data_IF_398897361928
#
_entry.id   IF_398897361928
#
_cell.length_a   1.000
_cell.length_b   1.000
_cell.length_c   1.000
_cell.angle_alpha   90.00
_cell.angle_beta   90.00
_cell.angle_gamma   90.00
#
_symmetry.space_group_name_H-M   'P 1'
#
loop_
_entity.id
_entity.type
_entity.pdbx_description
1 polymer ?
#
# COMPACT_ATOMS: atom_id res chain seq x y z
N UNK A 1 32.76 -14.83 12.16
CA UNK A 1 32.23 -13.58 12.62
C UNK A 1 31.29 -12.77 11.51
N UNK A 2 30.04 -12.78 11.00
CA UNK A 2 29.89 -12.60 10.06
C UNK A 2 29.72 -10.87 9.97
N UNK A 3 29.88 -10.15 8.78
CA UNK A 3 29.31 -8.78 8.24
C UNK A 3 27.99 -9.08 8.24
N UNK A 4 27.19 -8.32 8.79
CA UNK A 4 26.47 -7.69 8.44
C UNK A 4 26.08 -6.98 7.39
N UNK A 5 25.42 -7.65 6.30
CA UNK A 5 25.56 -6.86 4.82
C UNK A 5 24.21 -6.01 5.01
N UNK A 6 24.47 -4.88 5.06
CA UNK A 6 23.13 -3.74 5.29
C UNK A 6 22.48 -3.54 3.95
N UNK A 7 21.94 -4.74 3.28
CA UNK A 7 21.87 -4.91 1.63
C UNK A 7 20.65 -3.97 1.48
N UNK A 8 20.31 -3.09 0.96
CA UNK A 8 19.44 -2.18 0.51
C UNK A 8 18.82 -3.65 -0.99
N UNK A 9 17.88 -4.22 -0.63
CA UNK A 9 17.26 -5.23 -2.00
C UNK A 9 16.52 -3.97 -2.94
N UNK A 10 15.90 -3.36 -2.58
CA UNK A 10 14.94 -3.00 -3.42
C UNK A 10 14.71 -0.77 -2.45
N UNK A 11 14.78 0.18 -3.74
CA UNK A 11 14.30 1.39 -3.64
C UNK A 11 13.63 2.23 -4.56
N UNK A 12 12.63 3.45 -4.34
CA UNK A 12 12.27 3.99 -5.51
C UNK A 12 11.72 5.13 -4.87
N UNK A 13 12.27 6.47 -5.93
CA UNK A 13 11.09 7.68 -6.04
C UNK A 13 9.91 7.90 -7.01
N UNK A 14 8.34 8.00 -6.50
CA UNK A 14 7.74 8.32 -7.20
C UNK A 14 6.75 9.40 -6.99
N UNK A 15 6.42 10.02 -8.10
CA UNK A 15 5.30 11.32 -7.68
C UNK A 15 3.96 11.15 -8.48
N UNK A 16 2.85 10.98 -7.59
CA UNK A 16 1.67 10.62 -8.07
C UNK A 16 1.76 9.26 -8.47
N UNK A 17 1.40 8.94 -10.07
CA UNK A 17 1.28 7.54 -10.52
C UNK A 17 2.76 7.37 -11.38
N UNK A 18 3.73 8.35 -11.44
CA UNK A 18 5.03 8.02 -12.16
C UNK A 18 5.93 7.42 -11.03
N UNK A 19 6.65 6.07 -11.00
CA UNK A 19 8.23 5.76 -10.50
C UNK A 19 8.85 6.53 -11.59
N UNK A 20 9.81 7.75 -10.60
CA UNK A 20 10.72 8.46 -10.98
C UNK A 20 12.17 7.55 -11.15
N UNK A 21 12.41 7.07 -9.92
CA UNK A 21 13.55 6.19 -9.87
C UNK A 21 13.70 5.01 -8.93
N UNK A 22 13.72 3.79 -10.16
CA UNK A 22 13.78 2.14 -9.11
C UNK A 22 15.37 2.04 -9.08
N UNK A 23 15.67 1.43 -8.01
CA UNK A 23 16.69 0.34 -7.55
C UNK A 23 16.08 -0.95 -7.43
N UNK A 24 16.52 -2.12 -8.13
CA UNK A 24 16.32 -3.53 -7.41
C UNK A 24 18.00 -3.90 -7.56
N UNK A 25 17.75 -5.02 -6.91
CA UNK A 25 19.17 -5.50 -6.02
C UNK A 25 19.61 -6.70 -6.91
N UNK A 26 18.75 -6.49 -8.35
CA UNK A 26 19.04 -7.64 -9.30
C UNK A 26 17.83 -8.86 -8.85
N UNK A 27 16.96 -8.99 -8.11
CA UNK A 27 15.31 -9.08 -8.46
C UNK A 27 14.20 -8.57 -9.38
N UNK A 28 13.78 -8.69 -10.25
CA UNK A 28 13.34 -7.69 -11.38
C UNK A 28 11.67 -8.09 -10.53
N UNK A 29 11.01 -8.35 -9.74
CA UNK A 29 10.31 -8.57 -8.84
C UNK A 29 9.46 -6.86 -8.66
N UNK A 30 8.09 -7.35 -8.75
CA UNK A 30 7.19 -5.96 -9.33
C UNK A 30 6.92 -5.03 -7.61
N UNK A 31 8.29 -5.04 -6.54
CA UNK A 31 8.51 -4.59 -5.56
C UNK A 31 7.24 -3.13 -5.24
N UNK A 32 6.98 -2.39 -6.62
CA UNK A 32 5.96 -1.35 -7.01
C UNK A 32 4.57 -1.70 -6.99
N UNK A 33 4.30 -2.59 -6.97
CA UNK A 33 2.48 -3.15 -7.52
C UNK A 33 1.89 -3.43 -5.93
N UNK A 34 2.65 -3.83 -5.13
CA UNK A 34 1.84 -4.09 -3.59
C UNK A 34 2.89 -4.16 -2.53
N UNK A 35 2.38 -3.92 -1.59
CA UNK A 35 3.06 -4.33 -0.23
C UNK A 35 2.38 -4.63 1.08
N UNK A 36 2.43 -5.86 1.95
CA UNK A 36 1.95 -6.17 2.89
C UNK A 36 3.46 -5.76 3.96
N UNK A 37 2.49 -5.46 4.88
CA UNK A 37 3.18 -5.27 6.42
C UNK A 37 2.27 -6.37 7.66
N UNK A 38 2.61 -7.08 8.25
CA UNK A 38 1.93 -7.50 9.45
C UNK A 38 2.45 -7.26 10.56
N UNK A 39 1.30 -6.46 11.34
CA UNK A 39 2.18 -5.89 12.98
C UNK A 39 0.69 -6.37 13.51
N UNK A 40 1.39 -7.51 14.57
CA UNK A 40 0.52 -8.12 15.46
C UNK A 40 -0.26 -8.67 14.45
N UNK A 41 -1.50 -8.48 15.17
CA UNK A 41 -3.08 -9.57 14.42
C UNK A 41 -3.38 -8.88 13.52
N UNK A 42 -2.64 -7.96 12.42
CA UNK A 42 -3.61 -7.18 11.61
C UNK A 42 -1.86 -7.12 10.46
N UNK A 43 -2.78 -7.10 9.51
CA UNK A 43 -2.12 -7.05 8.04
C UNK A 43 -2.51 -5.83 7.44
N UNK A 44 -1.37 -4.82 7.14
CA UNK A 44 -2.16 -3.45 6.31
C UNK A 44 -1.23 -4.03 4.96
N UNK A 45 -2.16 -3.98 3.85
CA UNK A 45 -2.09 -4.07 2.69
C UNK A 45 -1.81 -2.86 1.42
N UNK A 46 -0.95 -2.30 1.04
CA UNK A 46 -1.32 -1.69 0.18
C UNK A 46 -1.14 -2.54 -1.72
N UNK A 47 -2.04 -1.35 -2.81
CA UNK A 47 -2.07 -1.96 -4.00
C UNK A 47 -1.79 -0.86 -4.47
N UNK A 48 -0.53 -0.62 -5.72
CA UNK A 48 -0.41 0.82 -6.39
C UNK A 48 -0.31 0.39 -7.55
N UNK A 49 -1.22 1.07 -8.08
CA UNK A 49 -1.97 0.75 -9.86
C UNK A 49 -2.58 2.36 -10.43
N UNK A 50 -2.06 2.90 -11.93
CA UNK A 50 -2.77 3.80 -12.67
C UNK A 50 -2.86 4.72 -11.33
N UNK A 51 -2.06 5.17 -10.63
CA UNK A 51 -1.83 6.58 -9.57
C UNK A 51 -2.76 6.27 -8.21
N UNK A 52 -4.02 5.47 -8.32
CA UNK A 52 -4.41 5.26 -7.47
C UNK A 52 -3.68 3.80 -6.04
N UNK A 53 -3.78 4.36 -4.91
CA UNK A 53 -3.65 3.58 -4.03
C UNK A 53 -4.58 3.01 -3.24
N UNK A 54 -5.07 1.69 -3.33
CA UNK A 54 -5.58 1.05 -2.62
C UNK A 54 -5.25 0.33 -0.96
N UNK A 55 -6.06 0.64 -0.21
CA UNK A 55 -5.33 0.45 0.98
C UNK A 55 -6.56 -0.75 2.14
N UNK A 56 -6.01 -0.88 2.73
CA UNK A 56 -6.86 -2.08 3.88
C UNK A 56 -6.22 -2.26 5.14
N UNK A 57 -6.57 -2.80 5.86
CA UNK A 57 -6.17 -3.44 7.26
C UNK A 57 -7.47 -4.42 7.21
N UNK A 58 -6.60 -5.40 7.56
CA UNK A 58 -7.62 -6.96 8.02
C UNK A 58 -6.74 -7.72 9.35
N UNK A 59 -7.58 -8.18 9.68
CA UNK A 59 -6.94 -9.20 10.56
C UNK A 59 -5.67 -10.92 9.76
N UNK A 60 -4.67 -10.73 10.30
CA UNK A 60 -3.49 -11.62 10.14
C UNK A 60 -4.14 -13.11 9.28
N UNK A 61 -5.21 -13.11 10.21
CA UNK A 61 -5.85 -14.91 9.28
C UNK A 61 -5.97 -14.99 8.45
N UNK A 62 -6.71 -13.61 7.42
CA UNK A 62 -6.60 -13.05 5.67
C UNK A 62 -5.39 -13.79 4.56
N UNK A 63 -4.60 -13.47 5.41
CA UNK A 63 -2.82 -13.59 4.90
C UNK A 63 -2.78 -12.76 3.51
N UNK A 64 -1.48 -12.80 2.93
CA UNK A 64 -1.46 -12.06 2.02
C UNK A 64 -1.72 -12.23 0.55
N UNK A 65 -2.11 -13.23 0.19
CA UNK A 65 -2.82 -13.62 -0.99
C UNK A 65 -4.23 -13.20 -0.38
N UNK A 66 -5.11 -14.00 0.75
CA UNK A 66 -6.31 -12.66 0.59
C UNK A 66 -6.70 -11.45 0.54
N UNK A 67 -5.51 -10.74 1.32
CA UNK A 67 -5.39 -9.53 1.05
C UNK A 67 -5.30 -9.28 -0.42
N UNK A 68 -4.25 -9.33 -0.54
CA UNK A 68 -4.01 -9.38 -2.55
C UNK A 68 -5.71 -9.32 -3.41
N UNK A 69 -5.98 -10.00 -3.05
CA UNK A 69 -6.98 -10.69 -3.89
C UNK A 69 -8.34 -9.32 -3.78
N UNK A 70 -8.47 -9.10 -2.24
CA UNK A 70 -9.31 -8.13 -1.70
C UNK A 70 -9.29 -6.65 -2.29
N UNK A 71 -8.26 -6.33 -1.82
CA UNK A 71 -7.49 -5.31 -3.10
C UNK A 71 -7.75 -5.29 -4.80
N UNK A 72 -7.19 -6.09 -5.43
CA UNK A 72 -7.91 -6.35 -6.73
C UNK A 72 -9.05 -6.28 -7.06
N UNK A 73 -9.99 -6.97 -6.28
CA UNK A 73 -10.88 -6.71 -6.55
C UNK A 73 -11.73 -5.50 -6.18
N UNK A 74 -11.45 -4.80 -5.10
CA UNK A 74 -11.43 -3.25 -4.39
C UNK A 74 -11.38 -2.49 -5.84
N UNK A 75 -10.06 -2.47 -6.47
CA UNK A 75 -9.46 -1.74 -7.48
C UNK A 75 -10.16 -2.21 -8.86
N UNK A 76 -11.30 -3.12 -9.07
CA UNK A 76 -11.99 -3.16 -10.46
C UNK A 76 -13.13 -2.86 -9.88
N UNK A 77 -13.50 -2.94 -9.35
CA UNK A 77 -14.59 -2.12 -8.78
C UNK A 77 -14.75 -0.30 -8.78
N UNK A 78 -13.53 -0.09 -8.44
CA UNK A 78 -13.31 1.22 -8.46
C UNK A 78 -13.44 1.58 -10.11
N UNK A 79 -12.60 0.72 -10.77
CA UNK A 79 -11.90 0.81 -12.47
C UNK A 79 -13.65 1.16 -13.09
N UNK A 80 -14.65 0.12 -12.66
CA UNK A 80 -15.94 -0.16 -13.14
C UNK A 80 -16.77 1.23 -12.82
N UNK A 81 -16.47 2.20 -11.76
CA UNK A 81 -17.05 2.96 -11.53
C UNK A 81 -17.02 4.52 -11.99
N UNK A 82 -15.52 4.71 -11.98
CA UNK A 82 -15.13 5.56 -12.12
C UNK A 82 -14.84 5.73 -13.80
N UNK A 83 -14.91 4.75 -14.53
CA UNK A 83 -15.16 4.66 -16.05
C UNK A 83 -16.56 4.84 -16.41
N UNK A 84 -17.06 4.98 -15.87
CA UNK A 84 -18.77 5.23 -15.88
C UNK A 84 -19.50 6.91 -16.12
N UNK A 85 -18.33 7.24 -15.37
CA UNK A 85 -18.42 8.87 -16.09
C UNK A 85 -19.58 9.58 -15.25
N UNK A 86 -19.59 9.28 -14.07
CA UNK A 86 -20.11 10.18 -12.76
C UNK A 86 -19.15 11.42 -12.30
N UNK A 87 -19.25 12.73 -12.67
CA UNK A 87 -18.61 13.68 -12.11
C UNK A 87 -19.36 14.21 -10.98
N UNK A 88 -20.43 13.38 -10.08
CA UNK A 88 -21.16 13.86 -9.09
C UNK A 88 -21.74 12.58 -8.53
N UNK A 89 -20.68 11.59 -7.82
CA UNK A 89 -20.45 11.82 -6.25
C UNK A 89 -19.94 10.92 -5.31
N UNK A 90 -18.65 10.92 -5.48
CA UNK A 90 -17.43 11.15 -4.82
C UNK A 90 -17.20 10.52 -3.52
N UNK A 91 -17.81 11.87 -2.50
CA UNK A 91 -18.02 11.92 -1.13
C UNK A 91 -18.50 10.96 -0.82
N UNK A 92 -19.14 9.73 -1.28
CA UNK A 92 -20.41 9.11 -0.73
C UNK A 92 -19.63 7.92 -0.12
N UNK A 93 -18.17 7.61 -0.16
CA UNK A 93 -17.53 6.39 0.06
C UNK A 93 -16.43 6.93 0.98
N UNK A 94 -15.93 8.74 0.67
CA UNK A 94 -15.18 9.15 1.93
C UNK A 94 -15.45 9.21 3.32
N UNK A 95 -16.84 8.98 3.23
CA UNK A 95 -17.78 9.32 4.51
C UNK A 95 -17.45 8.00 5.78
N UNK A 96 -17.15 6.74 5.09
CA UNK A 96 -17.36 5.73 6.53
C UNK A 96 -16.01 5.64 7.04
N UNK A 97 -14.58 5.97 6.63
CA UNK A 97 -13.47 5.64 7.00
C UNK A 97 -12.04 6.66 7.58
N UNK A 98 -12.82 8.09 7.36
CA UNK A 98 -11.37 9.16 7.26
C UNK A 98 -11.64 9.64 8.56
N UNK A 99 -11.48 8.79 9.40
CA UNK A 99 -10.70 9.38 10.86
C UNK A 99 -9.28 9.17 10.61
N UNK A 100 -9.15 10.86 10.32
CA UNK A 100 -7.38 11.42 10.24
C UNK A 100 -6.19 10.07 11.04
N UNK A 101 -5.58 9.84 9.66
CA UNK A 101 -4.24 9.16 10.38
C UNK A 101 -3.40 10.13 10.99
N UNK A 102 -3.62 10.63 12.39
CA UNK A 102 -2.84 10.62 13.27
C UNK A 102 -1.09 9.82 13.28
N UNK A 103 -0.36 10.61 12.15
CA UNK A 103 1.31 9.53 12.58
C UNK A 103 1.37 9.62 13.48
N UNK A 104 1.68 8.43 14.44
CA UNK A 104 1.83 8.34 15.93
C UNK A 104 3.74 8.93 15.70
N UNK A 105 4.27 9.77 15.80
CA UNK A 105 5.23 9.80 16.21
C UNK A 105 5.52 9.38 17.69
N UNK A 106 5.95 8.65 17.49
CA UNK A 106 6.95 7.74 18.90
C UNK A 106 7.89 7.93 18.74
N UNK A 107 8.38 9.46 19.37
CA UNK A 107 9.74 9.92 19.84
C UNK A 107 9.73 9.34 21.44
N UNK A 108 10.59 8.19 21.45
CA UNK A 108 10.56 7.56 22.79
C UNK A 108 12.24 8.58 23.29
N UNK A 109 12.17 9.35 23.92
CA UNK A 109 13.02 10.26 24.46
C UNK A 109 14.22 9.36 25.25
N UNK A 110 15.58 9.36 25.19
CA UNK A 110 16.84 8.74 25.10
C UNK A 110 17.36 9.60 26.43
N UNK A 111 17.06 9.63 27.53
CA UNK A 111 17.59 9.69 28.69
C UNK A 111 18.55 8.92 29.01
#
# INVERSE_FOLDING_TARGET
MGSIQNTIYYCCVSRGNRILYVYSGGDEDSFHMWYFETMGKRTYGFLIEDGYIYFTIVDESLGNLGVLQFLEHLRDEFKKVARKGSRGNFLLFAKIGLRQWRVVEEGKDCR
#
